data_IF_357361704629
#
_entry.id   IF_357361704629
#
_cell.length_a   1.000
_cell.length_b   1.000
_cell.length_c   1.000
_cell.angle_alpha   90.00
_cell.angle_beta   90.00
_cell.angle_gamma   90.00
#
_symmetry.space_group_name_H-M   'P 1'
#
loop_
_entity.id
_entity.type
_entity.pdbx_description
1 polymer ?
#
# COMPACT_ATOMS: atom_id res chain seq x y z
N UNK A 1 -9.98 -11.05 -7.33
CA UNK A 1 -9.52 -11.79 -8.99
C UNK A 1 -8.42 -11.41 -9.66
N UNK A 2 -7.34 -12.35 -9.83
CA UNK A 2 -6.11 -12.02 -10.28
C UNK A 2 -6.10 -13.07 -11.57
N UNK A 3 -5.52 -12.06 -13.11
CA UNK A 3 -5.53 -13.06 -14.33
C UNK A 3 -4.61 -13.23 -13.97
N UNK A 4 -3.95 -14.55 -14.85
CA UNK A 4 -2.56 -15.05 -15.88
C UNK A 4 -3.41 -16.37 -16.64
N UNK A 5 -3.36 -16.13 -17.76
CA UNK A 5 -3.02 -17.31 -18.67
C UNK A 5 -4.53 -18.39 -18.55
N UNK A 6 -5.73 -17.39 -18.63
CA UNK A 6 -6.43 -18.07 -18.20
C UNK A 6 -6.78 -18.62 -16.69
N UNK A 7 -6.25 -18.50 -16.17
CA UNK A 7 -6.47 -18.81 -14.44
C UNK A 7 -6.67 -17.38 -13.47
N UNK A 8 -8.19 -17.41 -12.78
CA UNK A 8 -8.44 -16.26 -11.97
C UNK A 8 -8.08 -16.88 -10.85
N UNK A 9 -7.57 -15.84 -9.87
CA UNK A 9 -7.66 -16.62 -8.17
C UNK A 9 -8.57 -15.97 -7.42
N UNK A 10 -9.29 -16.68 -6.70
CA UNK A 10 -10.50 -16.14 -5.44
C UNK A 10 -9.98 -16.45 -4.34
N UNK A 11 -10.15 -15.09 -3.73
CA UNK A 11 -9.94 -15.94 -1.90
C UNK A 11 -11.05 -15.15 -1.18
N UNK A 12 -11.69 -16.19 -0.44
CA UNK A 12 -13.01 -15.67 0.45
C UNK A 12 -13.16 -16.42 1.41
N UNK A 13 -13.28 -15.46 2.68
CA UNK A 13 -13.38 -16.38 3.96
C UNK A 13 -12.11 -16.99 4.41
N UNK A 14 -10.54 -16.31 4.14
CA UNK A 14 -9.78 -17.36 4.37
C UNK A 14 -9.45 -18.74 3.32
N UNK A 15 -10.19 -18.85 2.50
CA UNK A 15 -9.99 -20.16 1.46
C UNK A 15 -9.55 -19.65 0.16
N UNK A 16 -8.95 -19.91 -0.35
CA UNK A 16 -8.37 -18.85 -1.62
C UNK A 16 -8.17 -20.41 -2.61
N UNK A 17 -9.04 -20.35 -4.17
CA UNK A 17 -9.25 -21.45 -4.63
C UNK A 17 -8.79 -20.58 -6.48
N UNK A 18 -8.54 -21.93 -6.98
CA UNK A 18 -8.55 -21.43 -8.63
C UNK A 18 -9.63 -21.43 -9.29
N UNK A 19 -10.28 -20.81 -10.07
CA UNK A 19 -10.84 -20.22 -10.99
C UNK A 19 -10.39 -20.00 -12.84
N UNK A 20 -10.44 -20.71 -13.68
CA UNK A 20 -10.30 -20.79 -14.96
C UNK A 20 -11.00 -19.68 -15.33
N UNK A 21 -10.50 -18.86 -16.62
CA UNK A 21 -11.63 -17.60 -16.92
C UNK A 21 -12.31 -18.85 -18.28
N UNK A 22 -11.64 -19.99 -18.92
CA UNK A 22 -12.29 -20.96 -19.61
C UNK A 22 -12.82 -21.98 -18.83
N UNK A 23 -14.23 -22.13 -18.45
CA UNK A 23 -15.16 -22.42 -17.53
C UNK A 23 -15.54 -23.87 -18.01
N UNK A 24 -15.14 -24.26 -18.89
CA UNK A 24 -15.33 -25.76 -19.52
C UNK A 24 -14.27 -26.92 -18.55
N UNK A 25 -13.54 -26.86 -18.10
CA UNK A 25 -12.63 -28.19 -17.94
C UNK A 25 -11.23 -28.25 -17.21
N UNK A 26 -11.54 -27.78 -15.89
CA UNK A 26 -11.15 -27.97 -14.94
C UNK A 26 -11.63 -29.16 -13.51
N UNK A 27 -11.20 -30.14 -13.37
CA UNK A 27 -12.09 -30.94 -12.17
C UNK A 27 -11.85 -30.19 -10.87
N UNK A 28 -12.91 -30.32 -10.20
CA UNK A 28 -12.78 -29.04 -8.62
C UNK A 28 -11.77 -29.48 -7.86
N UNK A 29 -10.35 -29.74 -8.29
CA UNK A 29 -9.48 -30.46 -7.48
C UNK A 29 -8.35 -29.98 -7.75
N UNK A 30 -7.82 -29.30 -8.64
CA UNK A 30 -6.56 -29.37 -9.65
C UNK A 30 -6.16 -28.66 -8.20
N UNK A 31 -4.69 -29.00 -7.52
CA UNK A 31 -3.84 -28.53 -6.79
C UNK A 31 -2.67 -27.96 -6.96
N UNK A 32 -2.63 -26.31 -6.57
CA UNK A 32 -1.99 -25.54 -6.87
C UNK A 32 -0.69 -25.26 -6.42
N UNK A 33 0.51 -25.59 -6.37
CA UNK A 33 1.34 -25.34 -4.59
C UNK A 33 0.98 -23.79 -4.23
N UNK A 34 1.12 -23.74 -3.30
CA UNK A 34 1.03 -22.21 -2.17
C UNK A 34 -0.27 -21.69 -2.10
N UNK A 35 -1.34 -22.83 -3.15
CA UNK A 35 -3.05 -22.34 -2.66
C UNK A 35 -3.96 -23.19 -1.99
N UNK A 36 -5.11 -22.83 -1.34
CA UNK A 36 -5.87 -23.30 -0.50
C UNK A 36 -5.46 -22.66 0.81
N UNK A 37 -4.91 -22.23 1.69
CA UNK A 37 -4.43 -21.55 2.94
C UNK A 37 -4.88 -19.92 2.62
N UNK A 38 -6.16 -19.50 2.80
CA UNK A 38 -6.12 -17.48 2.47
C UNK A 38 -6.28 -16.83 3.47
N UNK A 39 -5.32 -17.54 4.41
CA UNK A 39 -4.70 -16.93 6.08
C UNK A 39 -3.41 -15.77 5.34
N UNK A 40 -3.86 -14.23 6.00
CA UNK A 40 -2.74 -13.17 5.42
C UNK A 40 -3.26 -13.06 3.97
N UNK A 41 -4.06 -13.72 3.02
CA UNK A 41 -3.91 -13.31 1.43
C UNK A 41 -5.48 -12.55 1.29
N UNK A 42 -6.05 -12.58 1.95
CA UNK A 42 -7.81 -12.40 2.68
C UNK A 42 -8.03 -12.16 3.68
N UNK A 43 -9.21 -11.37 4.17
CA UNK A 43 -9.80 -11.36 5.60
C UNK A 43 -10.47 -12.36 6.00
N UNK A 44 -10.35 -12.28 7.08
CA UNK A 44 -11.80 -13.46 7.88
C UNK A 44 -13.02 -12.63 8.08
N UNK A 45 -13.12 -11.31 7.98
CA UNK A 45 -14.77 -10.77 8.19
C UNK A 45 -14.94 -9.55 6.72
N UNK A 46 -16.03 -10.10 5.99
CA UNK A 46 -16.48 -9.53 4.85
C UNK A 46 -16.16 -8.18 5.08
N UNK A 47 -16.24 -7.51 6.32
CA UNK A 47 -16.40 -5.64 6.27
C UNK A 47 -15.24 -5.74 6.26
N UNK A 48 -14.04 -6.39 6.37
CA UNK A 48 -12.43 -5.66 6.62
C UNK A 48 -12.19 -5.01 5.23
N UNK A 49 -11.80 -3.40 5.22
CA UNK A 49 -11.15 -3.21 4.10
C UNK A 49 -9.24 -3.85 4.14
N UNK A 50 -9.70 -4.87 3.05
CA UNK A 50 -8.49 -5.43 2.67
C UNK A 50 -7.61 -4.84 1.34
N UNK A 51 -6.69 -5.55 0.74
CA UNK A 51 -6.49 -5.19 -1.08
C UNK A 51 -5.56 -6.67 -1.23
N UNK A 52 -5.33 -6.93 -2.44
CA UNK A 52 -4.71 -7.72 -2.76
C UNK A 52 -4.27 -7.39 -4.37
N UNK A 53 -2.92 -7.53 -4.64
CA UNK A 53 -2.40 -7.56 -6.08
C UNK A 53 -1.53 -9.17 -6.46
N UNK A 54 -2.01 -9.12 -7.74
CA UNK A 54 -0.60 -10.33 -8.25
C UNK A 54 0.18 -10.11 -9.03
N UNK A 55 1.28 -10.25 -8.71
CA UNK A 55 2.52 -9.76 -9.65
C UNK A 55 2.97 -10.68 -10.41
N UNK A 56 3.10 -10.65 -11.90
CA UNK A 56 3.75 -11.26 -12.56
C UNK A 56 5.44 -11.31 -12.72
N UNK A 57 5.67 -10.02 -12.67
CA UNK A 57 7.48 -9.70 -13.26
C UNK A 57 7.91 -8.81 -11.71
N UNK A 58 9.07 -9.06 -11.81
CA UNK A 58 9.94 -8.31 -11.28
C UNK A 58 10.25 -9.04 -9.69
N UNK A 59 9.90 -10.20 -9.19
CA UNK A 59 9.90 -10.93 -7.84
C UNK A 59 11.15 -11.87 -8.29
N UNK A 60 11.81 -12.35 -6.89
CA UNK A 60 12.92 -13.16 -6.90
C UNK A 60 12.61 -14.56 -7.80
N UNK A 61 13.57 -14.56 -8.31
CA UNK A 61 13.65 -15.95 -9.30
C UNK A 61 12.61 -15.60 -11.05
N UNK A 62 12.27 -14.55 -10.93
CA UNK A 62 11.21 -13.88 -12.05
C UNK A 62 9.66 -14.75 -11.34
N UNK A 63 9.64 -15.13 -10.09
CA UNK A 63 8.08 -16.17 -10.13
C UNK A 63 6.68 -15.12 -9.79
N UNK A 64 6.19 -15.57 -9.81
CA UNK A 64 4.70 -14.53 -9.82
C UNK A 64 4.42 -14.82 -8.25
N UNK A 65 3.73 -13.82 -7.57
CA UNK A 65 3.65 -13.40 -6.35
C UNK A 65 2.33 -12.56 -6.02
N UNK A 66 1.14 -13.37 -4.70
CA UNK A 66 0.30 -12.37 -4.41
C UNK A 66 1.13 -11.51 -3.08
N UNK A 67 0.78 -10.31 -3.37
CA UNK A 67 0.70 -9.17 -2.62
C UNK A 67 -0.63 -8.83 -1.64
N UNK A 68 -0.85 -9.01 -0.34
CA UNK A 68 -2.22 -8.14 0.66
C UNK A 68 -1.67 -7.57 1.24
N UNK A 69 -2.73 -6.88 1.72
CA UNK A 69 -2.82 -6.18 2.66
C UNK A 69 -4.19 -6.64 3.37
N UNK A 70 -4.02 -7.43 4.73
CA UNK A 70 -5.24 -7.54 5.44
C UNK A 70 -5.05 -8.32 6.59
N UNK A 71 -6.47 -8.54 7.37
CA UNK A 71 -5.74 -8.82 8.81
C UNK A 71 -5.69 -10.67 8.41
N UNK A 72 -4.48 -11.12 9.39
CA UNK A 72 -4.27 -12.21 9.05
C UNK A 72 -4.32 -13.21 10.43
N UNK A 73 -5.61 -13.06 11.21
CA UNK A 73 -6.15 -13.63 13.01
C UNK A 73 -7.46 -13.38 13.01
N UNK A 74 -8.68 -14.29 13.19
CA UNK A 74 -9.49 -14.51 13.31
C UNK A 74 -10.08 -13.25 14.77
N UNK A 75 -9.24 -12.41 15.82
CA UNK A 75 -9.43 -11.60 16.64
C UNK A 75 -8.87 -10.65 16.12
N UNK A 76 -8.41 -10.21 14.77
CA UNK A 76 -8.35 -8.79 14.03
C UNK A 76 -7.14 -8.15 14.51
N UNK A 77 -6.10 -9.02 15.70
CA UNK A 77 -5.26 -8.50 16.25
C UNK A 77 -3.88 -8.49 15.15
N UNK A 78 -4.02 -9.00 14.36
CA UNK A 78 -2.74 -9.03 13.37
C UNK A 78 -3.38 -8.85 11.98
N UNK A 79 -3.00 -7.45 11.66
CA UNK A 79 -3.00 -6.31 10.03
C UNK A 79 -1.76 -6.96 9.61
N UNK A 80 -1.36 -6.94 8.57
CA UNK A 80 -0.14 -7.44 7.55
C UNK A 80 0.02 -6.87 6.40
N UNK A 81 1.46 -6.64 5.85
CA UNK A 81 1.33 -6.16 4.62
C UNK A 81 2.37 -7.61 4.41
N UNK A 82 1.54 -8.45 3.47
CA UNK A 82 2.03 -9.76 3.42
C UNK A 82 2.34 -10.26 1.75
N UNK A 83 3.46 -11.00 1.64
CA UNK A 83 3.94 -11.86 0.07
C UNK A 83 3.70 -13.37 0.24
N UNK A 84 3.12 -13.52 -0.30
CA UNK A 84 3.17 -15.57 -0.69
C UNK A 84 4.46 -15.99 -0.70
N UNK A 85 4.59 -17.38 -0.58
CA UNK A 85 5.39 -18.20 -0.34
C UNK A 85 5.82 -18.00 -2.54
N UNK A 86 7.06 -18.03 -3.01
CA UNK A 86 7.30 -18.29 -4.22
C UNK A 86 7.42 -19.53 -4.64
N UNK A 87 6.65 -20.07 -5.79
CA UNK A 87 6.66 -21.66 -5.70
C UNK A 87 7.17 -21.26 -7.81
N UNK A 88 8.47 -22.62 -7.55
CA UNK A 88 8.36 -22.40 -9.05
C UNK A 88 7.18 -23.64 -9.57
N UNK A 89 6.15 -22.87 -10.11
CA UNK A 89 5.11 -23.79 -10.96
C UNK A 89 5.19 -25.35 -11.42
N UNK A 90 6.32 -25.36 -12.28
CA UNK A 90 6.63 -26.37 -12.71
C UNK A 90 7.52 -27.59 -11.94
N UNK A 91 8.49 -27.00 -11.42
CA UNK A 91 8.33 -28.28 -10.14
C UNK A 91 7.52 -28.40 -8.94
N UNK A 92 6.56 -27.51 -8.89
CA UNK A 92 6.13 -27.35 -7.33
C UNK A 92 7.07 -26.84 -6.27
N UNK A 93 8.09 -27.07 -6.32
CA UNK A 93 9.21 -26.78 -5.20
C UNK A 93 9.19 -25.01 -4.86
N UNK A 94 9.14 -24.72 -3.29
CA UNK A 94 9.00 -23.67 -3.42
C UNK A 94 10.82 -22.85 -3.31
N UNK A 95 11.14 -21.70 -3.95
CA UNK A 95 12.07 -21.69 -3.74
C UNK A 95 12.12 -20.17 -2.73
N UNK A 96 11.47 -19.15 -2.66
CA UNK A 96 11.50 -17.99 -1.71
C UNK A 96 10.42 -18.16 -0.81
N UNK A 97 10.37 -18.24 0.54
CA UNK A 97 9.50 -17.61 1.53
C UNK A 97 9.24 -16.57 1.65
N UNK A 98 7.59 -16.83 2.39
CA UNK A 98 6.88 -15.53 2.50
C UNK A 98 7.26 -14.45 3.04
N UNK A 99 7.05 -12.97 2.61
CA UNK A 99 7.18 -11.69 3.51
C UNK A 99 6.11 -11.13 4.53
N UNK A 100 6.65 -11.05 5.31
CA UNK A 100 5.09 -9.87 6.23
C UNK A 100 6.20 -8.35 6.94
N UNK A 101 4.93 -8.00 7.48
CA UNK A 101 5.58 -6.54 8.51
C UNK A 101 5.79 -8.03 9.60
N UNK A 102 6.48 -6.87 10.32
CA UNK A 102 6.25 -7.02 11.74
C UNK A 102 5.21 -7.11 12.36
N UNK A 103 5.10 -8.38 13.30
CA UNK A 103 3.74 -8.96 14.46
C UNK A 103 3.95 -7.27 15.24
N UNK A 104 2.88 -7.33 16.00
CA UNK A 104 2.76 -6.33 16.86
C UNK A 104 3.57 -5.21 17.01
N UNK A 105 4.37 -4.69 16.26
CA UNK A 105 4.68 -3.63 15.89
C UNK A 105 4.01 -2.05 15.65
N UNK A 106 3.32 -1.71 16.52
CA UNK A 106 2.42 -0.22 15.70
C UNK A 106 3.30 0.93 14.67
N UNK A 107 4.84 1.01 14.94
CA UNK A 107 5.69 1.75 14.22
C UNK A 107 5.12 1.22 12.58
N UNK A 108 5.07 -0.22 12.65
CA UNK A 108 4.79 -0.39 11.30
C UNK A 108 3.61 -0.54 10.97
N UNK A 109 2.58 -1.13 11.55
CA UNK A 109 1.03 -1.07 11.54
C UNK A 109 0.37 -0.97 12.52
N UNK A 110 -0.76 0.28 12.68
CA UNK A 110 -1.26 0.23 13.48
C UNK A 110 -2.63 0.35 13.26
N UNK A 111 -3.99 -0.86 13.61
CA UNK A 111 -5.13 -0.90 12.70
C UNK A 111 -5.42 -0.30 11.37
N UNK A 112 -4.94 -0.35 10.12
CA UNK A 112 -4.85 -0.73 9.00
C UNK A 112 -6.32 -0.57 8.54
N UNK A 113 -6.60 0.51 7.83
CA UNK A 113 -7.82 -0.27 6.76
C UNK A 113 -7.15 0.03 5.27
N UNK A 114 -6.74 -1.16 4.63
CA UNK A 114 -6.58 -0.90 2.92
C UNK A 114 -7.42 -0.56 2.66
N UNK A 115 -7.15 0.50 1.23
CA UNK A 115 -7.53 1.10 0.42
C UNK A 115 -7.49 0.66 -1.03
N UNK A 116 -6.12 0.07 -1.15
CA UNK A 116 -5.92 -0.42 -2.80
C UNK A 116 -4.29 -0.49 -2.87
N UNK A 117 -3.65 -1.94 -3.57
CA UNK A 117 -1.97 -1.89 -4.06
C UNK A 117 -2.62 -1.60 -5.50
N UNK A 118 -0.85 -1.57 -5.72
CA UNK A 118 -0.27 -1.22 -7.65
C UNK A 118 0.84 -1.71 -7.65
N UNK A 119 1.36 -2.21 -8.84
CA UNK A 119 2.31 -2.40 -9.81
C UNK A 119 2.69 -1.46 -9.97
N UNK A 120 4.34 -0.71 -9.80
CA UNK A 120 5.02 0.25 -10.26
C UNK A 120 6.35 -0.32 -10.07
N UNK A 121 6.93 -0.06 -11.05
CA UNK A 121 8.36 -0.36 -11.52
C UNK A 121 9.16 -1.77 -10.47
N UNK A 122 9.89 -1.68 -10.36
CA UNK A 122 10.76 -2.47 -9.09
C UNK A 122 9.83 -2.44 -7.55
N UNK A 123 9.15 -1.73 -7.25
CA UNK A 123 7.95 -1.65 -6.02
C UNK A 123 6.55 -2.04 -6.36
N UNK A 124 5.97 -2.40 -4.57
CA UNK A 124 5.00 -2.36 -4.76
C UNK A 124 4.24 -1.57 -3.76
N UNK A 125 3.25 -0.54 -3.96
CA UNK A 125 3.05 0.49 -3.10
C UNK A 125 1.38 -0.22 -2.77
N UNK A 126 1.37 -0.10 -1.46
CA UNK A 126 -0.10 -0.12 -0.91
C UNK A 126 -0.56 0.94 -0.16
N UNK A 127 -2.02 1.71 0.15
CA UNK A 127 -2.20 2.66 0.49
C UNK A 127 -3.79 2.22 1.30
N UNK A 128 -3.53 2.94 2.43
CA UNK A 128 -3.94 2.75 3.77
C UNK A 128 -4.51 3.60 4.66
N UNK A 129 -5.28 3.47 5.34
CA UNK A 129 -5.04 4.47 6.36
C UNK A 129 -5.17 4.05 7.61
N UNK A 130 -4.33 4.10 8.79
CA UNK A 130 -4.25 4.17 10.20
C UNK A 130 -4.38 5.27 11.48
N UNK A 131 -3.63 4.60 12.81
CA UNK A 131 -4.00 5.22 13.77
C UNK A 131 -2.26 5.85 13.83
N UNK A 132 -2.24 7.09 13.26
CA UNK A 132 -1.08 7.82 13.48
C UNK A 132 0.05 7.65 14.84
N UNK A 133 0.53 6.51 15.27
CA UNK A 133 1.39 6.87 16.20
C UNK A 133 2.42 7.71 16.82
N UNK A 134 2.55 8.87 15.32
CA UNK A 134 3.34 9.61 15.35
C UNK A 134 2.59 10.91 16.36
N UNK A 135 1.19 10.93 16.23
CA UNK A 135 0.28 12.15 16.97
C UNK A 135 0.10 11.69 18.02
N UNK A 136 0.52 10.66 19.01
CA UNK A 136 -0.47 10.05 20.17
C UNK A 136 -0.18 11.10 20.93
N UNK A 137 1.30 11.82 21.38
CA UNK A 137 1.35 12.65 22.33
C UNK A 137 0.74 14.22 22.06
N UNK A 138 0.03 14.11 21.13
CA UNK A 138 -0.97 15.41 20.44
C UNK A 138 -2.42 15.08 20.59
N UNK A 139 -2.98 13.93 20.77
CA UNK A 139 -4.09 13.55 20.64
C UNK A 139 -4.49 12.36 19.74
N UNK A 140 -5.33 11.75 19.28
CA UNK A 140 -5.95 10.39 18.33
C UNK A 140 -5.98 11.12 17.27
N UNK A 141 -5.15 10.47 16.29
CA UNK A 141 -5.99 10.85 14.88
C UNK A 141 -5.35 9.84 14.08
N UNK A 142 -6.14 9.57 12.66
CA UNK A 142 -5.85 8.47 12.11
C UNK A 142 -5.11 9.23 10.88
N UNK A 143 -3.91 8.92 10.00
CA UNK A 143 -3.62 9.30 8.76
C UNK A 143 -3.74 8.61 7.78
N UNK A 144 -3.80 9.02 6.21
CA UNK A 144 -3.61 7.63 5.25
C UNK A 144 -1.57 8.37 4.69
N UNK A 145 -1.69 6.35 4.65
CA UNK A 145 -0.72 6.48 3.68
C UNK A 145 -0.02 5.50 2.63
N UNK A 146 0.65 5.66 2.50
CA UNK A 146 1.29 5.06 1.12
C UNK A 146 2.68 4.15 1.78
N UNK A 147 2.50 3.33 1.46
CA UNK A 147 4.04 2.30 1.86
C UNK A 147 4.39 1.29 0.17
N UNK A 148 5.71 1.17 0.81
CA UNK A 148 6.51 0.83 -0.10
C UNK A 148 7.36 -0.42 0.22
N UNK A 149 7.55 -1.51 -0.60
CA UNK A 149 8.34 -2.77 -0.81
C UNK A 149 8.95 -2.94 -2.06
N UNK A 150 10.09 -3.12 -1.94
CA UNK A 150 10.99 -4.01 -3.43
C UNK A 150 10.44 -5.23 -3.74
N UNK A 151 10.03 -5.19 -4.80
CA UNK A 151 9.43 -6.55 -5.28
C UNK A 151 10.69 -7.87 -5.22
N UNK A 152 11.74 -7.60 -5.51
CA UNK A 152 12.96 -8.27 -5.38
C UNK A 152 13.46 -8.78 -3.83
N UNK A 153 12.06 -8.13 -2.41
CA UNK A 153 12.92 -8.32 -1.66
C UNK A 153 12.83 -9.92 -0.17
N UNK A 154 13.98 -10.01 -0.22
CA UNK A 154 14.08 -11.73 0.36
C UNK A 154 14.45 -11.77 1.59
N UNK A 155 14.08 -10.92 2.53
CA UNK A 155 14.51 -10.70 4.05
C UNK A 155 15.40 -10.40 3.95
N UNK A 156 15.93 -10.25 5.42
CA UNK A 156 17.23 -10.22 5.82
C UNK A 156 18.11 -11.69 5.96
N UNK A 157 19.24 -11.99 6.43
CA UNK A 157 19.85 -13.34 6.86
C UNK A 157 19.27 -14.37 7.96
N UNK A 158 19.67 -13.24 9.32
CA UNK A 158 19.50 -13.66 10.67
C UNK A 158 18.03 -13.14 10.99
N UNK A 159 18.31 -11.30 11.38
CA UNK A 159 17.09 -10.20 11.22
C UNK A 159 16.18 -10.08 10.33
N UNK A 160 15.06 -10.39 10.63
CA UNK A 160 13.97 -9.95 9.10
C UNK A 160 13.85 -10.89 8.46
N UNK A 161 14.14 -12.64 8.62
CA UNK A 161 14.17 -13.57 7.53
C UNK A 161 13.11 -13.69 7.11
N UNK A 162 12.01 -13.57 7.70
CA UNK A 162 10.28 -13.65 6.98
C UNK A 162 9.83 -11.96 7.05
N UNK A 163 10.39 -11.41 7.35
CA UNK A 163 9.90 -9.99 7.22
C UNK A 163 10.54 -9.35 5.90
N UNK A 164 9.78 -7.99 5.73
CA UNK A 164 10.39 -6.89 4.68
C UNK A 164 11.47 -6.21 5.09
N UNK A 165 12.94 -6.12 4.46
CA UNK A 165 14.12 -5.34 4.70
C UNK A 165 13.75 -4.42 3.84
N UNK A 166 13.23 -3.95 3.34
CA UNK A 166 12.18 -2.33 2.47
C UNK A 166 11.08 -1.89 2.67
N UNK A 167 10.92 -2.21 3.62
CA UNK A 167 9.19 -1.40 3.97
C UNK A 167 9.59 -0.50 4.52
N UNK A 168 9.15 0.37 3.73
CA UNK A 168 8.73 1.91 4.53
C UNK A 168 7.43 2.76 4.00
N UNK A 169 6.67 3.52 4.90
CA UNK A 169 5.55 4.13 4.53
C UNK A 169 5.40 5.71 4.86
N UNK A 170 4.93 6.53 4.00
CA UNK A 170 5.21 8.33 4.62
C UNK A 170 3.69 8.50 4.18
N UNK A 171 3.39 9.43 5.19
CA UNK A 171 1.51 10.24 5.22
C UNK A 171 1.56 10.90 3.87
N UNK A 172 0.08 10.48 3.50
CA UNK A 172 -0.54 11.24 2.51
C UNK A 172 -0.80 12.67 2.81
N UNK A 173 -0.25 13.21 1.99
CA UNK A 173 -1.06 15.44 2.60
C UNK A 173 -2.21 15.15 1.42
N UNK A 174 -3.90 15.49 1.41
CA UNK A 174 -4.49 15.86 1.10
C UNK A 174 -5.04 17.03 2.14
N UNK A 175 -4.92 18.47 1.46
CA UNK A 175 -5.29 19.95 2.57
C UNK A 175 -5.64 20.56 1.35
N UNK A 176 -6.80 21.57 2.07
CA UNK A 176 -6.76 22.68 1.41
C UNK A 176 -5.50 23.73 1.86
N UNK A 177 -5.22 24.34 0.87
CA UNK A 177 -3.85 25.47 1.29
C UNK A 177 -4.51 26.52 2.24
N UNK A 178 -3.66 27.26 3.56
CA UNK A 178 -3.78 28.22 3.92
C UNK A 178 -2.44 28.40 4.99
N UNK A 179 -2.40 29.27 5.86
CA UNK A 179 -1.96 29.71 6.90
C UNK A 179 -1.93 28.19 8.09
N UNK A 180 -2.93 28.22 7.98
CA UNK A 180 -3.25 26.95 8.50
C UNK A 180 -4.32 25.70 7.56
N UNK A 181 -3.44 24.54 7.21
CA UNK A 181 -4.12 23.95 6.12
C UNK A 181 -4.79 22.70 6.79
N UNK A 182 -6.44 22.64 6.09
CA UNK A 182 -7.02 22.03 6.41
C UNK A 182 -7.26 20.65 5.88
N UNK A 183 -6.86 19.71 6.66
CA UNK A 183 -6.40 18.15 6.12
C UNK A 183 -7.77 16.95 6.30
N UNK A 184 -7.87 16.18 4.84
CA UNK A 184 -9.09 14.87 4.53
C UNK A 184 -8.30 14.23 4.80
N UNK A 185 -7.77 13.74 6.60
CA UNK A 185 -6.75 12.30 7.07
C UNK A 185 -6.80 11.18 6.26
N UNK A 186 -8.75 10.57 6.19
CA UNK A 186 -9.06 9.39 6.29
C UNK A 186 -9.06 8.84 4.73
N UNK A 187 -7.91 8.45 4.02
CA UNK A 187 -8.35 7.83 2.91
C UNK A 187 -9.26 7.09 2.37
N UNK A 188 -10.52 6.57 1.57
CA UNK A 188 -11.51 5.92 1.72
C UNK A 188 -11.18 4.94 -0.28
N UNK A 189 -10.93 5.62 -0.57
CA UNK A 189 -10.38 4.93 -1.95
C UNK A 189 -9.06 5.50 -2.84
N UNK A 190 -8.61 4.94 -3.72
CA UNK A 190 -7.69 4.98 -4.50
C UNK A 190 -7.58 4.05 -6.14
N UNK A 191 -7.19 4.96 -7.16
CA UNK A 191 -7.28 4.98 -8.61
C UNK A 191 -6.17 5.22 -9.48
N UNK A 192 -5.69 4.41 -9.86
CA UNK A 192 -4.96 4.36 -10.97
C UNK A 192 -5.61 4.43 -12.33
N UNK A 193 -5.23 5.01 -12.77
CA UNK A 193 -5.68 4.97 -14.61
C UNK A 193 -4.90 4.04 -15.22
N UNK A 194 -5.54 2.69 -15.88
CA UNK A 194 -4.71 2.03 -17.07
C UNK A 194 -4.06 2.76 -17.54
N UNK A 195 -2.51 2.20 -17.85
CA UNK A 195 -1.76 2.26 -18.59
C UNK A 195 -0.58 3.75 -18.16
N UNK A 196 -1.33 4.24 -16.53
CA UNK A 196 -1.00 5.36 -16.00
C UNK A 196 0.45 5.12 -15.18
N UNK A 197 1.31 4.90 -14.63
CA UNK A 197 2.16 4.73 -14.17
C UNK A 197 2.29 5.28 -13.01
N UNK A 198 2.19 6.65 -13.67
CA UNK A 198 2.69 8.35 -12.94
C UNK A 198 2.01 8.93 -12.43
N UNK A 199 0.47 8.45 -12.06
CA UNK A 199 -0.24 9.16 -11.20
C UNK A 199 -1.50 8.50 -10.13
N UNK A 200 -1.44 8.67 -8.86
CA UNK A 200 -2.35 8.32 -8.19
C UNK A 200 -4.31 9.01 -7.62
N UNK A 201 -4.88 8.93 -7.66
CA UNK A 201 -6.17 9.40 -7.70
C UNK A 201 -6.48 8.84 -6.70
N UNK A 202 -6.66 9.88 -5.41
CA UNK A 202 -7.52 9.20 -4.07
C UNK A 202 -8.43 9.94 -3.58
N UNK A 203 -9.75 9.48 -2.56
CA UNK A 203 -10.53 9.96 -2.25
C UNK A 203 -10.50 9.87 -0.69
N UNK A 204 -10.49 11.36 -0.22
CA UNK A 204 -10.29 11.32 1.57
C UNK A 204 -11.24 12.60 2.36
N UNK A 205 -11.43 12.04 3.52
CA UNK A 205 -12.45 12.35 4.23
C UNK A 205 -11.89 12.65 5.45
N UNK A 206 -12.89 13.86 5.90
CA UNK A 206 -12.51 14.06 7.55
C UNK A 206 -12.79 12.97 8.59
N UNK A 207 -12.32 13.41 9.58
CA UNK A 207 -12.70 12.21 10.18
C UNK A 207 -14.63 12.34 11.07
N UNK A 208 -15.09 11.06 11.49
CA UNK A 208 -16.38 11.31 11.22
C UNK A 208 -17.07 11.60 12.82
N UNK A 209 -16.06 12.13 13.71
CA UNK A 209 -16.56 12.76 14.68
C UNK A 209 -16.07 14.74 14.16
N UNK A 210 -16.95 15.15 13.68
CA UNK A 210 -16.86 16.88 13.59
C UNK A 210 -17.34 17.48 12.25
N UNK A 211 -16.70 18.33 11.63
CA UNK A 211 -17.32 18.92 10.37
C UNK A 211 -17.27 17.34 9.15
N UNK A 212 -17.98 17.20 8.44
CA UNK A 212 -18.27 16.22 7.56
C UNK A 212 -17.46 17.29 6.07
N UNK A 213 -16.64 16.08 5.60
CA UNK A 213 -16.31 16.75 4.58
C UNK A 213 -15.29 15.92 3.77
N UNK A 214 -15.25 15.74 2.34
CA UNK A 214 -14.90 15.08 1.69
C UNK A 214 -13.87 15.99 0.49
N UNK A 215 -12.60 15.21 -0.12
CA UNK A 215 -11.68 15.50 -1.23
C UNK A 215 -11.15 14.69 -1.73
N UNK A 216 -10.83 15.24 -3.44
CA UNK A 216 -10.14 14.15 -4.23
C UNK A 216 -8.93 14.83 -4.68
N UNK A 217 -7.60 13.80 -4.37
CA UNK A 217 -6.59 14.67 -4.20
C UNK A 217 -5.72 13.36 -5.75
N UNK A 218 -4.52 14.46 -6.36
CA UNK A 218 -3.89 13.54 -7.11
C UNK A 218 -2.44 13.54 -6.50
N UNK A 219 -1.45 12.50 -6.65
CA UNK A 219 -0.40 12.47 -6.23
C UNK A 219 0.81 11.59 -7.20
N UNK A 220 1.95 12.03 -7.27
CA UNK A 220 2.30 11.61 -8.43
C UNK A 220 3.38 10.81 -8.07
N UNK A 221 4.09 10.19 -8.91
CA UNK A 221 5.21 8.64 -8.58
C UNK A 221 6.56 9.52 -8.01
N UNK A 222 6.71 10.34 -8.40
CA UNK A 222 7.86 11.42 -8.62
C UNK A 222 7.86 11.79 -6.44
N UNK A 223 6.87 12.27 -6.77
CA UNK A 223 6.51 12.93 -5.05
C UNK A 223 6.52 12.31 -4.07
N UNK A 224 6.13 10.59 -4.26
CA UNK A 224 6.21 9.85 -3.72
C UNK A 224 7.45 9.32 -3.48
N UNK A 225 8.01 9.43 -4.38
CA UNK A 225 9.72 8.73 -4.45
C UNK A 225 10.34 9.92 -3.68
N UNK A 226 10.02 11.24 -3.74
CA UNK A 226 10.80 11.91 -3.09
C UNK A 226 10.14 12.12 -2.03
N UNK A 227 9.57 11.69 -1.00
CA UNK A 227 9.22 11.12 0.28
C UNK A 227 9.81 10.09 0.95
N UNK A 228 10.01 9.36 0.08
CA UNK A 228 10.83 7.72 0.20
C UNK A 228 12.16 8.14 0.74
N UNK A 229 12.75 8.87 -0.38
CA UNK A 229 14.33 9.89 -0.28
C UNK A 229 14.57 10.70 0.59
N UNK A 230 13.55 11.24 1.52
CA UNK A 230 13.57 11.96 2.53
C UNK A 230 14.29 11.77 3.69
N UNK A 231 13.79 12.38 4.89
CA UNK A 231 14.38 12.16 6.63
C UNK A 231 13.38 10.90 6.57
N UNK A 232 13.93 10.35 7.42
CA UNK A 232 12.89 9.27 7.84
C UNK A 232 13.14 10.07 9.55
N UNK A 233 11.89 9.79 10.19
CA UNK A 233 11.29 10.07 11.16
C UNK A 233 11.23 9.20 12.53
N UNK A 234 12.31 9.43 13.78
CA UNK A 234 12.01 8.39 15.07
C UNK A 234 11.55 8.99 15.92
N UNK A 235 11.46 8.17 17.03
CA UNK A 235 11.20 8.50 18.35
C UNK A 235 12.41 7.70 18.99
N UNK A 236 13.43 8.39 19.98
CA UNK A 236 14.03 8.47 20.20
C UNK A 236 13.75 7.20 21.79
N UNK A 237 12.48 7.67 22.46
CA UNK A 237 11.96 6.95 23.90
C UNK A 237 10.46 7.18 23.69
N UNK A 238 9.71 6.59 24.23
CA UNK A 238 7.93 6.46 23.96
C UNK A 238 7.30 7.90 24.71
N UNK A 239 7.96 8.31 24.80
CA UNK A 239 7.46 9.67 25.75
C UNK A 239 8.40 10.60 25.03
N UNK A 240 9.17 10.61 24.00
CA UNK A 240 9.99 11.84 23.27
C UNK A 240 8.91 12.22 21.88
N UNK A 241 9.36 13.54 22.18
CA UNK A 241 8.89 13.80 20.04
C UNK A 241 9.33 13.31 19.07
N UNK A 242 8.50 12.93 18.18
CA UNK A 242 8.79 12.40 16.88
C UNK A 242 9.97 13.44 15.98
N UNK A 243 11.22 13.28 15.50
CA UNK A 243 11.85 14.06 15.48
C UNK A 243 12.51 13.52 13.78
N UNK A 244 12.89 14.35 12.86
CA UNK A 244 14.06 13.89 11.79
C UNK A 244 14.70 13.33 12.17
N UNK A 245 15.46 12.14 11.45
CA UNK A 245 16.67 11.47 11.62
C UNK A 245 17.55 12.47 10.73
N UNK A 246 18.96 12.82 11.55
CA UNK A 246 19.75 13.24 10.75
C UNK A 246 20.99 12.27 9.79
N UNK A 247 21.14 13.03 8.44
CA UNK A 247 21.44 11.94 7.40
C UNK A 247 22.73 11.33 7.67
N UNK A 248 23.66 11.50 8.55
CA UNK A 248 25.13 10.89 8.84
C UNK A 248 24.87 10.29 9.95
N UNK A 249 23.18 9.71 10.31
CA UNK A 249 22.87 8.47 11.38
C UNK A 249 22.28 7.35 10.27
N UNK A 250 22.11 7.93 9.12
CA UNK A 250 21.46 7.02 8.22
C UNK A 250 22.77 5.95 7.55
N UNK A 251 22.80 4.85 8.08
CA UNK A 251 23.40 3.52 7.06
C UNK A 251 23.60 3.53 5.55
N UNK A 252 24.54 3.01 4.93
CA UNK A 252 24.99 2.56 3.45
C UNK A 252 24.94 1.02 3.67
N UNK A 253 24.03 0.74 2.66
CA UNK A 253 23.44 1.22 1.54
C UNK A 253 21.71 1.80 2.27
N UNK A 254 21.52 2.59 1.70
CA UNK A 254 20.05 3.64 2.02
C UNK A 254 19.37 2.43 2.72
N UNK A 255 18.69 2.01 4.01
CA UNK A 255 17.33 1.76 4.20
C UNK A 255 16.29 1.79 2.88
N UNK A 256 16.22 0.96 2.14
CA UNK A 256 14.63 0.86 1.92
C UNK A 256 14.54 0.73 0.26
N UNK A 257 16.11 1.07 -0.35
CA UNK A 257 16.36 1.19 -1.56
C UNK A 257 16.69 -0.61 -2.00
N UNK A 258 16.03 -0.78 -3.61
CA UNK A 258 16.02 -2.06 -3.73
C UNK A 258 17.72 -2.73 -4.21
N UNK A 259 17.79 -4.02 -3.60
CA UNK A 259 19.08 -4.18 -4.08
C UNK A 259 18.97 -5.22 -4.39
N UNK A 260 20.26 -5.91 -5.19
CA UNK A 260 19.95 -7.40 -5.47
C UNK A 260 19.59 -8.56 -4.35
N UNK A 261 20.10 -8.54 -3.77
CA UNK A 261 19.59 -9.98 -2.43
C UNK A 261 19.99 -8.83 -0.84
N UNK A 262 18.69 -8.59 -0.44
CA UNK A 262 18.59 -8.21 0.81
C UNK A 262 18.86 -8.63 2.00
N UNK A 263 19.08 -9.90 1.84
CA UNK A 263 19.53 -11.21 2.73
C UNK A 263 21.18 -10.89 3.07
N UNK A 264 22.04 -9.88 2.18
CA UNK A 264 23.07 -9.41 2.11
C UNK A 264 23.26 -8.22 2.74
N UNK A 265 22.47 -7.74 3.34
CA UNK A 265 22.60 -6.60 3.74
C UNK A 265 22.86 -6.29 5.43
N UNK A 266 23.72 -5.10 5.58
CA UNK A 266 24.18 -5.25 6.88
C UNK A 266 22.97 -5.12 8.08
N UNK A 267 23.31 -5.38 8.97
CA UNK A 267 22.76 -5.85 10.39
C UNK A 267 22.30 -4.55 10.50
N UNK A 268 23.23 -3.57 11.04
CA UNK A 268 23.03 -1.65 10.73
C UNK A 268 21.66 -1.54 9.82
N UNK A 269 21.84 -1.68 8.64
CA UNK A 269 20.82 -1.25 8.26
C UNK A 269 19.65 -2.13 7.93
N UNK A 270 19.49 -3.52 8.42
CA UNK A 270 18.54 -4.28 8.72
C UNK A 270 17.61 -3.39 10.18
N UNK A 271 18.74 -3.15 11.28
CA UNK A 271 18.59 -2.90 12.84
C UNK A 271 17.62 -1.22 12.44
N UNK A 272 18.13 -0.49 11.30
CA UNK A 272 17.44 0.89 11.41
C UNK A 272 16.10 0.64 10.80
N UNK A 273 16.02 0.01 9.41
CA UNK A 273 15.09 -0.04 8.80
C UNK A 273 13.79 -0.64 9.83
N UNK A 274 13.94 -1.37 10.74
CA UNK A 274 13.21 -1.75 11.91
C UNK A 274 12.85 -1.37 12.61
N UNK A 275 12.80 -0.20 13.21
CA UNK A 275 12.93 1.12 13.87
C UNK A 275 12.75 2.44 13.41
N UNK A 276 12.73 2.58 11.41
CA UNK A 276 12.56 3.62 11.08
C UNK A 276 11.64 3.22 10.24
N UNK A 277 10.65 2.75 9.93
CA UNK A 277 9.63 2.42 8.87
C UNK A 277 8.72 4.01 8.34
N UNK A 278 8.79 4.75 9.50
CA UNK A 278 8.05 5.40 8.64
C UNK A 278 9.10 7.15 8.41
N UNK A 279 8.16 7.44 6.64
CA UNK A 279 9.56 8.78 6.47
C UNK A 279 8.75 10.35 7.43
N UNK A 280 9.65 10.95 7.35
CA UNK A 280 9.13 12.43 8.19
C UNK A 280 8.21 13.37 7.17
N UNK A 281 8.69 13.37 5.92
CA UNK A 281 8.28 14.13 4.70
C UNK A 281 7.48 13.13 4.55
N UNK A 282 5.38 14.41 4.22
CA UNK A 282 4.33 13.74 3.97
C UNK A 282 4.46 13.97 2.00
N UNK A 283 3.86 12.91 1.55
CA UNK A 283 4.08 12.99 -0.21
C UNK A 283 2.91 14.66 -0.24
N UNK A 284 3.17 15.07 -0.74
CA UNK A 284 2.16 16.22 -1.24
C UNK A 284 1.22 16.30 -2.47
N UNK A 285 0.05 16.64 -2.43
CA UNK A 285 -0.65 16.14 -3.53
C UNK A 285 -0.33 17.23 -4.57
N UNK A 286 -1.06 16.93 -6.09
CA UNK A 286 -0.73 17.52 -7.31
C UNK A 286 -1.36 19.09 -7.01
N UNK A 287 -1.00 20.51 -7.53
CA UNK A 287 -1.17 21.41 -7.62
C UNK A 287 -1.27 22.10 -6.48
N UNK A 288 -0.99 21.32 -5.17
CA UNK A 288 -0.87 22.35 -3.84
C UNK A 288 -2.11 22.46 -3.34
N UNK A 289 -3.33 22.27 -3.80
CA UNK A 289 -4.97 22.32 -3.37
C UNK A 289 -5.45 20.73 -4.29
N UNK A 290 -7.12 20.50 -3.29
CA UNK A 290 -7.60 19.22 -3.54
C UNK A 290 -7.90 19.62 -5.08
N UNK A 291 -8.12 18.39 -6.13
CA UNK A 291 -8.97 18.20 -7.10
C UNK A 291 -10.24 19.36 -7.00
N UNK A 292 -10.98 18.83 -6.00
CA UNK A 292 -12.49 19.37 -5.46
C UNK A 292 -12.48 18.43 -4.38
N UNK A 293 -13.18 19.50 -3.86
CA UNK A 293 -14.06 19.18 -1.98
C UNK A 293 -15.49 19.73 -2.03
N UNK A 294 -15.67 19.18 -0.87
CA UNK A 294 -17.16 19.07 -0.56
C UNK A 294 -17.66 18.96 0.82
N UNK A 295 -18.34 19.96 1.54
CA UNK A 295 -18.87 19.61 2.52
C UNK A 295 -20.43 19.12 3.20
N UNK A 296 -20.60 18.20 3.76
CA UNK A 296 -21.58 17.57 4.30
C UNK A 296 -21.80 16.62 3.53
N UNK A 297 -20.72 15.72 2.86
CA UNK A 297 -20.64 14.64 2.47
C UNK A 297 -19.70 13.73 2.18
N UNK A 298 -19.46 12.73 2.11
CA UNK A 298 -18.39 11.63 1.97
C UNK A 298 -18.77 10.67 0.80
N UNK A 299 -17.34 10.88 0.28
CA UNK A 299 -16.78 10.19 -0.59
C UNK A 299 -16.06 8.97 -0.57
N UNK A 300 -17.13 8.21 -1.28
CA UNK A 300 -16.76 6.33 -0.64
C UNK A 300 -15.48 5.52 -1.68
N UNK A 301 -15.64 5.89 -3.13
CA UNK A 301 -15.47 4.77 -4.61
C UNK A 301 -14.60 5.92 -5.10
N UNK A 302 -13.75 6.03 -6.05
CA UNK A 302 -13.56 6.90 -7.30
C UNK A 302 -12.90 5.98 -8.23
N UNK A 303 -13.43 6.55 -9.41
CA UNK A 303 -13.12 5.63 -11.03
C UNK A 303 -12.66 7.32 -11.68
N UNK A 304 -11.42 7.10 -12.52
CA UNK A 304 -10.70 8.39 -13.34
C UNK A 304 -10.77 7.85 -14.77
N UNK A 305 -11.04 8.72 -15.54
CA UNK A 305 -10.86 8.44 -17.15
C UNK A 305 -10.35 9.47 -17.83
N UNK A 306 -9.77 9.36 -18.44
CA UNK A 306 -9.09 10.34 -19.66
C UNK A 306 -9.16 10.49 -20.72
N UNK A 307 -10.17 11.71 -21.18
CA UNK A 307 -11.07 11.65 -22.51
C UNK A 307 -9.64 12.64 -23.09
N UNK A 308 -9.46 12.25 -25.05
CA UNK A 308 -9.25 13.09 -25.58
C UNK A 308 -10.43 13.47 -26.84
N UNK A 309 -10.21 14.93 -26.83
CA UNK A 309 -11.17 15.96 -27.40
C UNK A 309 -10.52 16.45 -28.48
N UNK A 310 -11.02 15.66 -29.90
CA UNK A 310 -10.55 16.87 -31.09
C UNK A 310 -11.26 18.31 -31.35
N UNK A 311 -10.88 19.64 -31.14
CA UNK A 311 -11.81 20.19 -31.15
C UNK A 311 -11.11 21.02 -32.27
N UNK A 312 -11.32 21.62 -33.74
CA UNK A 312 -11.34 22.68 -34.81
C UNK A 312 -9.83 21.83 -34.72
N UNK A 313 -9.08 20.80 -34.72
CA UNK A 313 -8.13 20.51 -35.06
C UNK A 313 -6.98 20.25 -33.42
N UNK A 314 -7.34 21.15 -32.51
CA UNK A 314 -6.80 20.73 -31.56
C UNK A 314 -7.00 20.07 -30.57
N UNK A 315 -6.20 19.06 -29.82
CA UNK A 315 -6.14 18.08 -29.03
C UNK A 315 -6.30 18.28 -28.08
N UNK A 316 -7.53 18.43 -27.07
CA UNK A 316 -7.78 18.92 -25.65
C UNK A 316 -7.68 17.45 -24.88
N UNK A 317 -6.55 17.06 -23.49
CA UNK A 317 -7.05 16.17 -22.79
C UNK A 317 -7.75 16.57 -21.83
N UNK A 318 -8.77 16.03 -20.94
CA UNK A 318 -9.73 15.89 -20.02
C UNK A 318 -9.66 15.20 -19.21
N UNK A 319 -9.30 15.29 -18.17
CA UNK A 319 -9.78 13.53 -16.74
C UNK A 319 -10.87 14.30 -16.34
N UNK A 320 -11.62 12.93 -16.38
CA UNK A 320 -13.09 12.92 -15.59
C UNK A 320 -13.33 12.25 -14.91
N UNK A 321 -13.80 12.66 -13.02
CA UNK A 321 -13.78 11.84 -11.73
C UNK A 321 -15.50 11.32 -11.56
N UNK A 322 -15.14 10.01 -11.46
CA UNK A 322 -16.49 9.76 -11.02
C UNK A 322 -16.31 9.39 -9.01
N UNK A 323 -17.03 9.72 -8.53
CA UNK A 323 -16.98 10.03 -6.88
C UNK A 323 -18.26 9.54 -6.11
N UNK A 324 -18.38 8.19 -6.20
CA UNK A 324 -19.54 8.00 -5.58
C UNK A 324 -19.96 8.22 -3.98
N UNK A 325 -20.69 8.00 -3.48
CA UNK A 325 -21.04 8.82 -2.02
C UNK A 325 -21.75 8.04 -0.94
N UNK A 326 -21.50 8.09 -0.27
CA UNK A 326 -22.45 7.13 1.09
C UNK A 326 -23.97 7.40 0.89
N UNK A 327 -24.58 8.21 0.17
CA UNK A 327 -26.06 8.54 -0.13
C UNK A 327 -25.99 7.89 -1.35
N UNK A 328 -25.87 7.24 -2.03
CA UNK A 328 -25.83 6.10 -3.08
C UNK A 328 -25.89 7.23 -4.60
N UNK A 329 -25.36 8.68 -4.47
CA UNK A 329 -25.40 9.52 -5.82
C UNK A 329 -23.66 9.07 -6.38
#
# INVERSE_FOLDING_TARGET
>A
MFPRNNIQYTCQNNVCRVLQSNLTHLPRHEYVPGIGMGVAKCPYDPADNSTALWVEKGNPGSLPALYSGTNAEFTKADTVIFRTDLHNLTTGRREFSFKRTLKYDSKWLDKPNFVGSFDVGEYVLFFFRETAVEYINCGKAVYSRVARVCKRDTGGKNILSQNWATYLKARLNCSIPGEFPFYFNEIQSIYKVPGDDNRFYGVFTTASTGLMGSAICTFTIGDIQKAFEGKFKEQATSSSAWLPVISSKVPEPRPGTCVNDTSSLPDTVLNFIRSHPLMDSAVSHEHEKPIYYKRDLFFTRLVVDRVKVDMMGHQLDYTVYYAGTSKLY
#
